data_IF_527732978671
#
_entry.id   IF_527732978671
#
_cell.length_a   1.000
_cell.length_b   1.000
_cell.length_c   1.000
_cell.angle_alpha   90.00
_cell.angle_beta   90.00
_cell.angle_gamma   90.00
#
_symmetry.space_group_name_H-M   'P 1'
#
loop_
_entity.id
_entity.type
_entity.pdbx_description
1 polymer ?
#
# COMPACT_ATOMS: atom_id res chain seq x y z
N UNK A 1 -2.57 -12.83 3.45
CA UNK A 1 -2.80 -13.86 3.98
C UNK A 1 -3.18 -14.59 3.04
N UNK A 2 -4.22 -14.04 2.02
CA UNK A 2 -4.81 -14.65 0.90
C UNK A 2 -4.67 -14.78 -0.81
N UNK A 3 -3.20 -13.95 -0.68
CA UNK A 3 -2.42 -13.58 -1.89
C UNK A 3 -2.59 -14.75 -3.22
N UNK A 4 -2.35 -15.83 -2.35
CA UNK A 4 -2.10 -17.17 -3.37
C UNK A 4 -3.19 -17.28 -3.64
N UNK A 5 -4.40 -17.50 -2.81
CA UNK A 5 -5.54 -18.28 -3.07
C UNK A 5 -6.38 -17.38 -4.13
N UNK A 6 -6.35 -15.60 -3.78
CA UNK A 6 -6.63 -14.87 -4.89
C UNK A 6 -5.88 -15.21 -6.50
N UNK A 7 -4.26 -15.42 -6.55
CA UNK A 7 -3.54 -15.58 -7.75
C UNK A 7 -3.92 -16.84 -8.83
N UNK A 8 -4.42 -18.08 -7.46
CA UNK A 8 -5.48 -18.78 -8.08
C UNK A 8 -6.73 -18.93 -8.54
N UNK A 9 -7.31 -17.87 -8.25
CA UNK A 9 -8.67 -17.51 -8.82
C UNK A 9 -9.46 -18.61 -7.21
N UNK A 10 -9.26 -18.71 -6.64
CA UNK A 10 -9.64 -19.62 -5.24
C UNK A 10 -10.78 -18.65 -4.21
N UNK A 11 -10.15 -17.68 -4.48
CA UNK A 11 -10.94 -16.19 -3.67
C UNK A 11 -10.76 -15.23 -4.67
N UNK A 12 -11.36 -14.83 -4.71
CA UNK A 12 -12.25 -13.46 -5.57
C UNK A 12 -12.03 -12.12 -4.67
N UNK A 13 -11.58 -10.80 -5.12
CA UNK A 13 -12.27 -9.25 -4.28
C UNK A 13 -13.36 -9.40 -3.72
N UNK A 14 -14.42 -10.01 -4.01
CA UNK A 14 -15.69 -9.85 -3.46
C UNK A 14 -15.52 -10.99 -2.19
N UNK A 15 -15.14 -12.23 -2.43
CA UNK A 15 -15.66 -13.14 -1.32
C UNK A 15 -14.10 -12.70 0.03
N UNK A 16 -13.34 -12.27 -0.59
CA UNK A 16 -12.06 -11.55 0.92
C UNK A 16 -13.29 -10.40 1.69
N UNK A 17 -13.96 -9.99 1.18
CA UNK A 17 -15.15 -8.91 1.69
C UNK A 17 -15.55 -9.63 2.63
N UNK A 18 -16.46 -10.96 2.37
CA UNK A 18 -17.13 -11.73 2.94
C UNK A 18 -16.22 -12.48 4.39
N UNK A 19 -14.83 -12.89 3.95
CA UNK A 19 -14.23 -13.47 4.81
C UNK A 19 -13.40 -12.34 5.90
N UNK A 20 -13.76 -11.19 5.35
CA UNK A 20 -13.22 -10.34 6.10
C UNK A 20 -14.64 -10.26 7.91
N UNK A 21 -15.17 -9.89 6.88
CA UNK A 21 -16.83 -9.90 7.26
C UNK A 21 -16.82 -10.82 9.07
N UNK A 22 -17.31 -12.10 8.48
CA UNK A 22 -17.41 -12.95 9.35
C UNK A 22 -16.38 -13.33 10.12
N UNK A 23 -15.21 -13.18 9.90
CA UNK A 23 -14.06 -12.99 10.78
C UNK A 23 -14.06 -11.83 11.95
N UNK A 24 -14.88 -10.90 11.94
CA UNK A 24 -14.94 -9.33 12.35
C UNK A 24 -14.02 -9.06 12.14
N UNK A 25 -12.89 -8.32 11.25
CA UNK A 25 -11.83 -7.54 10.37
C UNK A 25 -12.58 -6.22 10.42
N UNK A 26 -12.09 -4.98 10.21
CA UNK A 26 -12.25 -3.96 10.16
C UNK A 26 -12.10 -3.65 9.01
N UNK A 27 -11.72 -4.10 7.79
CA UNK A 27 -11.03 -3.89 6.56
C UNK A 27 -10.31 -4.91 5.64
N UNK A 28 -10.22 -4.89 4.57
CA UNK A 28 -8.87 -5.66 3.71
C UNK A 28 -7.76 -4.45 3.24
N UNK A 29 -7.02 -4.91 2.88
CA UNK A 29 -5.86 -4.71 2.21
C UNK A 29 -5.86 -5.91 0.61
N UNK A 30 -5.78 -4.67 -0.40
CA UNK A 30 -5.80 -5.26 -1.58
C UNK A 30 -4.88 -4.70 -2.83
N UNK A 31 -4.18 -5.19 -2.87
CA UNK A 31 -3.63 -5.41 -4.48
C UNK A 31 -4.11 -4.71 -5.66
N UNK A 32 -3.57 -3.94 -6.19
CA UNK A 32 -4.35 -3.44 -7.67
C UNK A 32 -4.34 -4.72 -8.44
N UNK A 33 -3.75 -5.77 -8.62
CA UNK A 33 -3.66 -6.91 -9.01
C UNK A 33 -4.19 -8.53 -8.73
N UNK A 34 -4.29 -8.45 -7.45
CA UNK A 34 -4.75 -9.73 -6.94
C UNK A 34 -6.08 -9.86 -7.36
N UNK A 35 -5.92 -10.93 -7.56
CA UNK A 35 -7.18 -11.86 -7.92
C UNK A 35 -7.16 -12.17 -9.80
N UNK A 36 -6.07 -11.67 -10.21
CA UNK A 36 -5.59 -11.81 -11.81
C UNK A 36 -6.63 -11.29 -12.95
N UNK A 37 -7.19 -12.08 -13.54
CA UNK A 37 -8.58 -11.25 -14.09
C UNK A 37 -9.68 -11.28 -13.59
N UNK A 38 -9.76 -11.42 -12.62
CA UNK A 38 -10.34 -10.80 -11.59
C UNK A 38 -10.30 -9.47 -10.49
N UNK A 39 -9.30 -9.33 -10.66
CA UNK A 39 -8.22 -8.39 -9.77
C UNK A 39 -9.11 -6.80 -10.07
N UNK A 40 -9.60 -5.84 -9.36
CA UNK A 40 -9.90 -4.53 -9.09
C UNK A 40 -9.29 -4.08 -10.33
N UNK A 41 -7.56 -4.13 -10.94
CA UNK A 41 -7.57 -3.52 -12.22
C UNK A 41 -7.99 -4.01 -13.21
N UNK A 42 -8.53 -5.12 -13.19
CA UNK A 42 -9.53 -5.58 -14.10
C UNK A 42 -10.73 -5.20 -14.38
N UNK A 43 -11.66 -4.65 -13.61
CA UNK A 43 -13.07 -4.31 -12.97
C UNK A 43 -13.17 -3.00 -13.80
N UNK A 44 -14.33 -3.13 -14.29
CA UNK A 44 -14.85 -2.08 -14.79
C UNK A 44 -15.05 -1.00 -13.40
N UNK A 45 -16.14 0.42 -13.74
CA UNK A 45 -16.04 1.39 -13.14
C UNK A 45 -17.46 0.71 -12.26
N UNK A 46 -18.53 -0.21 -12.79
CA UNK A 46 -19.85 -0.70 -12.31
C UNK A 46 -19.33 -1.63 -11.59
N UNK A 47 -18.25 -2.39 -11.59
CA UNK A 47 -17.54 -3.47 -10.69
C UNK A 47 -16.80 -3.09 -9.66
N UNK A 48 -16.49 -1.94 -9.65
CA UNK A 48 -15.61 -1.15 -8.91
C UNK A 48 -16.59 -0.72 -8.01
N UNK A 49 -17.59 0.03 -8.70
CA UNK A 49 -18.76 0.86 -7.21
C UNK A 49 -19.28 -0.17 -6.52
N UNK A 50 -19.54 -1.06 -7.39
CA UNK A 50 -20.49 -2.50 -6.55
C UNK A 50 -19.42 -3.15 -5.45
N UNK A 51 -18.12 -3.42 -5.61
CA UNK A 51 -17.34 -3.80 -4.90
C UNK A 51 -16.76 -2.84 -3.44
N UNK A 52 -17.22 -1.84 -4.06
CA UNK A 52 -17.14 -0.49 -2.42
C UNK A 52 -18.45 -0.05 -1.83
N UNK A 53 -19.48 -0.79 -2.34
CA UNK A 53 -20.78 -0.84 -1.81
C UNK A 53 -21.16 -2.08 -1.19
N UNK A 54 -20.50 -2.79 -1.39
CA UNK A 54 -20.21 -3.94 -0.80
C UNK A 54 -19.72 -3.88 0.80
N UNK A 55 -18.60 -3.46 0.74
CA UNK A 55 -17.65 -3.17 1.68
C UNK A 55 -18.62 -2.16 2.49
N UNK A 56 -18.95 -0.92 1.93
CA UNK A 56 -19.64 -0.37 3.15
C UNK A 56 -20.82 -0.72 3.78
N UNK A 57 -21.69 -1.92 2.89
CA UNK A 57 -22.62 -2.43 3.69
C UNK A 57 -22.17 -3.27 4.91
N UNK A 58 -20.88 -3.65 4.61
CA UNK A 58 -20.25 -4.99 5.31
C UNK A 58 -19.77 -4.18 6.63
N UNK A 59 -19.41 -3.05 6.33
CA UNK A 59 -19.05 -1.87 7.18
C UNK A 59 -17.62 -2.13 7.52
N UNK A 60 -16.86 -2.22 6.16
CA UNK A 60 -15.39 -2.47 5.99
C UNK A 60 -14.64 -1.17 5.02
N UNK A 61 -13.69 -1.04 5.95
CA UNK A 61 -12.80 -0.40 5.22
C UNK A 61 -11.85 -0.84 4.20
N UNK A 62 -11.47 -0.71 3.06
CA UNK A 62 -10.84 -1.08 1.52
C UNK A 62 -9.42 0.39 1.51
N UNK A 63 -7.97 -0.68 1.86
CA UNK A 63 -7.15 0.15 1.62
C UNK A 63 -6.34 -0.46 0.00
N UNK A 64 -6.00 0.33 -1.16
CA UNK A 64 -5.33 -0.18 -1.85
C UNK A 64 -4.04 -0.25 -1.93
N UNK A 65 -3.74 -1.62 -2.49
CA UNK A 65 -1.75 -1.60 -2.46
C UNK A 65 -1.81 -1.82 -4.51
N UNK A 66 -0.11 -0.66 -4.30
CA UNK A 66 0.70 -1.12 -5.70
C UNK A 66 1.91 -1.19 -5.52
N UNK A 67 2.88 -1.79 -6.23
CA UNK A 67 4.02 -2.19 -6.10
C UNK A 67 5.20 -1.58 -7.20
N UNK A 68 4.50 -0.19 -7.25
CA UNK A 68 5.38 0.68 -7.75
C UNK A 68 4.93 2.38 -7.47
N UNK A 69 5.62 3.17 -7.51
CA UNK A 69 5.89 4.44 -7.12
C UNK A 69 5.53 5.46 -8.11
N UNK A 70 5.79 4.92 -9.67
CA UNK A 70 5.65 5.49 -10.95
C UNK A 70 4.24 6.17 -11.30
N UNK A 71 4.06 7.42 -11.64
CA UNK A 71 3.00 7.82 -11.85
C UNK A 71 1.88 6.93 -12.21
N UNK A 72 1.93 6.31 -13.59
CA UNK A 72 0.81 5.73 -14.06
C UNK A 72 0.54 4.69 -12.96
N UNK A 73 1.25 4.07 -12.19
CA UNK A 73 0.54 2.33 -10.82
C UNK A 73 0.23 3.46 -9.93
N UNK A 74 0.68 4.89 -9.51
CA UNK A 74 -0.48 5.63 -8.74
C UNK A 74 -1.82 6.37 -9.28
N UNK A 75 -1.65 6.75 -10.11
CA UNK A 75 -3.10 7.07 -11.23
C UNK A 75 -3.71 5.62 -10.96
N UNK A 76 -3.38 4.82 -11.76
CA UNK A 76 -4.42 3.34 -11.46
C UNK A 76 -4.83 3.41 -9.96
N UNK A 77 -3.37 3.35 -9.07
CA UNK A 77 -4.39 3.11 -7.78
C UNK A 77 -5.29 3.82 -7.04
N UNK A 78 -5.17 4.79 -7.22
CA UNK A 78 -6.29 6.38 -6.99
C UNK A 78 -7.17 6.09 -7.80
N UNK A 79 -7.36 5.93 -8.81
CA UNK A 79 -8.29 5.42 -9.60
C UNK A 79 -9.57 4.55 -9.19
N UNK A 80 -8.92 3.45 -9.49
CA UNK A 80 -9.48 2.62 -8.07
C UNK A 80 -9.75 3.13 -6.97
N UNK A 81 -9.15 3.54 -5.87
CA UNK A 81 -9.47 3.53 -4.62
C UNK A 81 -10.94 4.94 -4.45
N UNK A 82 -10.62 5.74 -5.25
CA UNK A 82 -11.85 6.70 -5.69
C UNK A 82 -12.92 5.65 -5.83
N UNK A 83 -12.94 5.16 -6.48
CA UNK A 83 -14.31 4.53 -7.49
C UNK A 83 -14.84 3.50 -6.02
N UNK A 84 -13.79 2.46 -5.30
CA UNK A 84 -14.44 1.78 -4.74
C UNK A 84 -14.78 2.38 -3.24
N UNK A 85 -14.47 3.93 -2.98
CA UNK A 85 -14.32 4.64 -1.68
C UNK A 85 -13.63 4.00 -0.77
N UNK A 86 -12.38 3.54 -1.08
CA UNK A 86 -10.96 3.33 0.10
C UNK A 86 -10.13 4.55 0.95
N UNK A 87 -10.26 3.93 1.66
CA UNK A 87 -9.47 5.32 2.45
C UNK A 87 -7.80 5.32 2.21
N UNK A 88 -7.38 4.69 1.66
CA UNK A 88 -5.42 4.72 1.58
C UNK A 88 -5.33 4.04 0.43
N UNK A 89 -4.02 4.96 -0.30
CA UNK A 89 -2.99 3.83 -0.86
C UNK A 89 -1.66 3.42 -0.70
N UNK A 90 -1.27 2.69 -0.19
CA UNK A 90 -0.30 1.91 -0.01
C UNK A 90 0.81 1.83 -1.40
N UNK A 91 2.02 2.41 -1.46
CA UNK A 91 2.52 2.32 -2.29
C UNK A 91 4.08 1.86 -2.00
N UNK A 92 4.90 1.35 -2.74
CA UNK A 92 6.77 0.96 -2.94
C UNK A 92 7.49 1.34 -3.67
N UNK A 93 8.56 1.75 -3.58
CA UNK A 93 9.47 2.52 -4.76
C UNK A 93 10.37 0.73 -5.44
N UNK A 94 10.32 0.73 -6.52
CA UNK A 94 10.85 -0.31 -7.07
C UNK A 94 11.79 0.13 -7.94
N UNK A 95 13.15 0.60 -7.93
CA UNK A 95 13.92 1.30 -8.86
C UNK A 95 14.80 0.72 -8.74
N UNK A 96 15.89 0.59 -9.46
CA UNK A 96 17.23 0.39 -9.72
C UNK A 96 18.41 1.40 -10.12
N UNK A 97 19.43 1.32 -9.23
CA UNK A 97 21.01 2.23 -9.31
C UNK A 97 21.44 2.25 -8.04
N UNK A 98 21.92 3.85 -8.34
CA UNK A 98 22.57 4.49 -7.03
C UNK A 98 21.85 4.46 -6.23
N UNK A 99 21.77 4.99 -4.86
CA UNK A 99 21.16 5.34 -3.75
C UNK A 99 20.60 6.65 -3.95
N UNK A 100 21.74 7.75 -4.67
CA UNK A 100 21.13 9.30 -4.86
C UNK A 100 20.13 9.25 -5.99
N UNK A 101 20.33 8.72 -7.06
CA UNK A 101 19.66 8.82 -8.40
C UNK A 101 17.99 8.35 -7.87
N UNK A 102 18.00 7.00 -6.90
CA UNK A 102 17.22 6.50 -6.48
C UNK A 102 16.21 7.30 -5.14
N UNK A 103 16.90 7.89 -4.60
CA UNK A 103 16.28 8.45 -4.02
C UNK A 103 15.10 9.66 -4.26
N UNK A 104 16.36 10.41 -5.60
CA UNK A 104 15.83 11.46 -6.08
C UNK A 104 14.67 11.45 -7.05
N UNK A 105 14.35 10.18 -7.75
CA UNK A 105 13.26 9.25 -8.24
C UNK A 105 12.13 9.44 -7.32
N UNK A 106 11.96 8.81 -6.14
CA UNK A 106 11.55 8.58 -5.20
C UNK A 106 11.19 9.85 -4.63
N UNK A 107 11.61 11.16 -4.31
CA UNK A 107 11.32 12.52 -4.23
C UNK A 107 10.46 13.09 -5.36
N UNK A 108 10.61 12.69 -6.79
CA UNK A 108 10.16 13.26 -7.99
C UNK A 108 8.67 12.28 -7.63
N UNK A 109 8.50 11.48 -7.50
CA UNK A 109 6.94 10.60 -7.55
C UNK A 109 6.36 11.34 -5.81
N UNK A 110 6.98 11.36 -5.29
CA UNK A 110 6.60 12.11 -3.58
C UNK A 110 5.34 13.14 -4.29
N UNK A 111 6.53 13.99 -4.86
CA UNK A 111 6.16 15.39 -5.01
C UNK A 111 4.90 15.41 -6.09
N UNK A 112 4.51 14.14 -7.30
CA UNK A 112 3.62 14.09 -8.05
C UNK A 112 2.63 13.86 -7.38
N UNK A 113 2.51 12.65 -6.27
CA UNK A 113 1.44 12.70 -5.55
C UNK A 113 1.14 13.67 -4.99
N UNK A 114 1.64 14.44 -4.19
CA UNK A 114 1.29 15.72 -3.20
C UNK A 114 0.41 16.62 -4.16
N UNK A 115 1.57 17.12 -5.46
CA UNK A 115 0.66 18.25 -6.42
C UNK A 115 -0.97 17.49 -6.83
N UNK A 116 -1.01 16.34 -6.83
CA UNK A 116 -2.23 16.21 -8.16
C UNK A 116 -3.48 14.88 -6.98
N UNK A 117 -2.94 14.67 -5.99
CA UNK A 117 -3.85 13.76 -5.01
C UNK A 117 -3.61 14.11 -3.18
N UNK A 118 -2.79 15.65 -2.79
CA UNK A 118 -3.52 15.82 -1.72
C UNK A 118 -4.28 16.02 -1.25
N UNK A 119 -5.57 16.66 -1.81
CA UNK A 119 -6.88 17.32 -2.25
C UNK A 119 -7.64 15.81 -1.99
N UNK A 120 -7.59 14.94 -2.23
CA UNK A 120 -8.25 13.92 -2.72
C UNK A 120 -9.31 12.99 -1.95
N UNK A 121 -8.85 13.68 -0.53
CA UNK A 121 -9.24 12.67 0.55
C UNK A 121 -8.36 11.52 1.18
N UNK A 122 -7.48 10.98 0.07
CA UNK A 122 -7.20 9.78 0.73
C UNK A 122 -5.89 9.94 1.30
N UNK A 123 -5.62 8.95 1.96
CA UNK A 123 -4.43 9.07 2.78
C UNK A 123 -2.94 8.02 1.98
N UNK A 124 -2.13 8.28 2.18
CA UNK A 124 -0.96 7.70 1.45
C UNK A 124 0.43 6.97 2.53
N UNK A 125 0.61 5.81 2.01
CA UNK A 125 1.60 5.24 2.69
C UNK A 125 2.94 4.65 1.88
N UNK A 126 4.46 4.94 2.14
CA UNK A 126 5.59 4.13 1.33
C UNK A 126 5.90 3.09 2.60
N UNK A 127 5.71 1.88 2.05
CA UNK A 127 5.94 0.56 2.06
C UNK A 127 7.70 0.70 2.23
N UNK A 128 8.20 -0.19 3.64
CA UNK A 128 9.72 0.04 3.12
C UNK A 128 10.02 -1.88 2.83
N UNK A 129 10.56 -1.87 1.21
CA UNK A 129 10.08 -3.04 0.89
C UNK A 129 11.38 -3.85 0.86
N UNK A 130 12.57 -3.59 0.44
CA UNK A 130 13.93 -4.28 0.79
C UNK A 130 15.02 -3.14 0.54
N UNK A 131 14.74 -2.00 -0.05
CA UNK A 131 15.73 -0.67 -0.74
C UNK A 131 16.04 0.07 -0.47
N UNK A 132 15.29 0.27 0.59
CA UNK A 132 15.49 1.62 1.31
C UNK A 132 15.66 1.37 3.05
N UNK A 133 16.77 1.83 3.83
CA UNK A 133 16.68 1.73 5.02
C UNK A 133 15.63 2.71 5.89
N UNK A 134 15.16 2.75 6.93
CA UNK A 134 14.48 3.29 7.80
C UNK A 134 14.75 5.05 8.19
N UNK A 135 15.92 5.50 8.19
CA UNK A 135 16.08 7.00 8.16
C UNK A 135 15.94 7.43 6.57
N UNK A 136 16.10 6.62 5.70
CA UNK A 136 16.11 7.32 4.18
C UNK A 136 14.08 7.60 4.31
N UNK A 137 14.08 6.47 4.46
CA UNK A 137 12.34 6.68 4.44
C UNK A 137 11.69 7.40 5.22
N UNK A 138 11.92 8.17 6.47
CA UNK A 138 12.04 9.00 7.01
C UNK A 138 12.14 10.55 6.65
N UNK A 139 13.67 10.28 6.24
CA UNK A 139 13.62 11.73 5.66
C UNK A 139 12.81 11.95 4.28
N UNK A 140 12.60 10.87 3.29
CA UNK A 140 11.50 11.17 1.94
C UNK A 140 10.32 11.81 2.89
N UNK A 141 9.82 11.15 3.71
CA UNK A 141 8.25 11.55 4.33
C UNK A 141 8.39 12.64 4.84
N UNK A 142 9.69 13.43 5.62
CA UNK A 142 9.67 15.00 6.21
C UNK A 142 10.13 15.46 5.17
N UNK A 143 10.46 15.46 4.12
CA UNK A 143 10.86 16.50 3.17
C UNK A 143 9.91 16.68 1.75
N UNK A 144 8.76 15.71 1.93
CA UNK A 144 7.44 15.74 1.34
C UNK A 144 6.83 16.41 1.44
N UNK A 145 6.92 17.29 2.97
CA UNK A 145 5.85 18.39 3.54
C UNK A 145 4.06 17.82 3.01
N UNK A 146 4.03 16.74 2.78
CA UNK A 146 2.68 16.02 2.89
C UNK A 146 2.11 15.60 3.74
N UNK A 147 0.96 15.93 4.79
CA UNK A 147 0.13 16.00 5.44
C UNK A 147 -0.06 14.30 5.86
N UNK A 148 -0.75 14.19 4.96
CA UNK A 148 -1.73 12.67 4.17
C UNK A 148 -0.08 11.82 3.91
N UNK A 149 1.10 11.81 3.77
CA UNK A 149 1.85 10.67 3.43
C UNK A 149 2.11 10.23 4.87
N UNK A 150 2.34 9.08 4.91
CA UNK A 150 2.93 8.44 6.00
C UNK A 150 3.59 7.08 5.90
N UNK A 151 4.19 6.30 6.69
CA UNK A 151 5.18 5.09 6.60
C UNK A 151 4.32 3.50 6.92
N UNK A 152 4.46 2.74 6.18
CA UNK A 152 4.34 0.98 6.74
C UNK A 152 4.99 0.45 7.08
N UNK A 153 5.11 -0.32 8.50
CA UNK A 153 5.83 -0.80 9.25
C UNK A 153 6.19 -1.91 8.44
N UNK A 154 7.16 -2.79 7.90
CA UNK A 154 7.29 -4.36 8.31
C UNK A 154 8.45 -5.36 8.42
N UNK A 155 7.92 -5.76 9.21
CA UNK A 155 9.07 -6.39 10.54
C UNK A 155 9.92 -7.27 9.47
N UNK A 156 9.63 -7.88 8.25
CA UNK A 156 10.73 -8.60 7.48
C UNK A 156 11.57 -8.33 6.69
N UNK A 157 10.69 -7.21 6.16
CA UNK A 157 11.58 -6.51 5.17
C UNK A 157 13.07 -5.48 5.33
N UNK A 158 13.04 -4.94 7.18
CA UNK A 158 13.40 -4.62 7.80
C UNK A 158 15.32 -5.21 7.85
N UNK A 159 14.86 -7.01 7.89
CA UNK A 159 15.75 -7.69 7.86
C UNK A 159 16.83 -7.69 6.57
N UNK A 160 15.79 -7.65 5.42
CA UNK A 160 16.43 -7.84 3.96
C UNK A 160 16.73 -6.58 3.72
N UNK A 161 16.62 -5.56 4.24
CA UNK A 161 17.15 -3.68 4.30
C UNK A 161 18.54 -3.64 5.14
N UNK A 162 18.98 -4.98 5.98
CA UNK A 162 20.27 -5.26 6.67
C UNK A 162 19.73 -4.26 7.81
N UNK A 163 18.69 -3.93 8.49
CA UNK A 163 18.64 -3.18 9.85
C UNK A 163 17.73 -4.07 10.89
N UNK A 164 18.08 -3.82 11.83
CA UNK A 164 17.47 -4.70 12.88
C UNK A 164 16.60 -3.98 13.36
N UNK A 165 15.00 -4.63 13.16
CA UNK A 165 13.71 -4.19 13.01
C UNK A 165 13.54 -3.76 14.13
N UNK A 166 13.60 -3.56 15.39
CA UNK A 166 13.41 -2.95 16.87
C UNK A 166 14.17 -1.11 16.64
N UNK A 167 15.35 -1.20 16.14
CA UNK A 167 15.80 -0.02 15.37
C UNK A 167 14.90 0.41 14.87
N UNK A 168 14.97 0.27 13.13
CA UNK A 168 14.22 0.22 12.74
C UNK A 168 12.70 0.99 12.96
N UNK A 169 11.81 0.55 13.68
CA UNK A 169 10.93 0.40 14.16
C UNK A 169 11.05 1.86 14.98
N UNK A 170 11.67 2.18 16.03
CA UNK A 170 11.98 3.49 16.86
C UNK A 170 12.44 4.83 15.98
N UNK A 171 12.89 4.15 15.14
CA UNK A 171 12.96 5.38 14.02
C UNK A 171 11.99 6.03 13.27
N UNK A 172 11.05 5.03 12.81
CA UNK A 172 10.18 5.36 11.61
C UNK A 172 8.47 5.16 12.94
N UNK A 173 8.89 4.75 14.21
CA UNK A 173 7.40 4.97 14.75
C UNK A 173 6.85 6.42 14.67
N UNK A 174 6.87 7.65 14.65
CA UNK A 174 6.30 8.77 14.54
C UNK A 174 6.01 9.35 13.36
N UNK A 175 6.02 8.34 12.25
CA UNK A 175 5.73 8.34 10.55
C UNK A 175 4.77 7.01 10.68
N UNK A 176 4.54 6.27 11.62
CA UNK A 176 4.14 4.96 10.94
C UNK A 176 2.88 5.10 11.37
N UNK A 177 1.69 4.78 10.31
CA UNK A 177 0.47 4.64 10.62
C UNK A 177 -0.04 2.95 10.03
N UNK A 178 0.63 2.34 9.51
CA UNK A 178 0.17 0.83 8.96
C UNK A 178 1.38 0.11 9.80
N UNK A 179 1.11 -1.31 9.58
CA UNK A 179 1.98 -2.65 10.14
C UNK A 179 1.82 -3.34 9.06
N UNK A 180 2.51 -3.77 8.61
CA UNK A 180 2.39 -5.50 8.65
C UNK A 180 3.20 -6.45 9.53
N UNK A 181 2.56 -7.23 9.90
CA UNK A 181 2.86 -8.12 10.48
C UNK A 181 2.94 -9.94 9.61
N UNK A 182 4.60 -9.89 9.91
CA UNK A 182 5.37 -11.23 9.40
C UNK A 182 5.91 -11.93 10.64
N UNK A 183 5.75 -13.11 10.27
CA UNK A 183 7.00 -13.42 10.64
C UNK A 183 8.09 -14.09 9.88
N UNK A 184 9.42 -14.04 10.13
CA UNK A 184 10.92 -14.63 9.46
C UNK A 184 11.44 -15.66 10.27
N UNK A 185 11.71 -16.49 9.25
CA UNK A 185 13.00 -17.67 9.63
C UNK A 185 14.44 -17.35 9.11
N UNK A 186 15.53 -16.94 9.85
CA UNK A 186 16.44 -17.03 9.32
C UNK A 186 17.60 -18.09 9.26
N UNK A 187 17.56 -18.69 8.09
CA UNK A 187 18.25 -19.75 7.73
C UNK A 187 19.62 -19.45 7.36
#
# INVERSE_FOLDING_TARGET
AFHLNMRLERVLPADLLDIASENNLRGVKIHVLDGERFSLGNMDDKELSAFGDKARRLNLDIHIETSASDKASIDEAVAIALKTGASSVRFYPRYEGNLRDVLSIIANDIAYVRETYQDSGLTFTIEQHEDLKSHELVSLVKESEMESLSLLFDFANMINANEHPIDALKTMAPHITQVHIKDALIV
#
